data_IF_584724683921
#
_entry.id   IF_584724683921
#
_cell.length_a   1.000
_cell.length_b   1.000
_cell.length_c   1.000
_cell.angle_alpha   90.00
_cell.angle_beta   90.00
_cell.angle_gamma   90.00
#
_symmetry.space_group_name_H-M   'P 1'
#
loop_
_entity.id
_entity.type
_entity.pdbx_description
1 polymer ?
#
# COMPACT_ATOMS: atom_id res chain seq x y z
N UNK A 1 -11.91 80.32 -43.74
CA UNK A 1 -11.16 79.83 -44.51
C UNK A 1 -10.66 78.44 -43.96
N UNK A 2 -10.61 77.19 -44.76
CA UNK A 2 -10.17 76.66 -45.56
C UNK A 2 -9.56 74.94 -44.70
N UNK A 3 -10.32 74.39 -44.76
CA UNK A 3 -9.95 73.05 -45.39
C UNK A 3 -8.44 72.33 -45.29
N UNK A 4 -9.02 71.36 -44.84
CA UNK A 4 -7.68 69.83 -45.14
C UNK A 4 -7.26 69.23 -43.80
N UNK A 5 -7.37 67.69 -43.97
CA UNK A 5 -7.74 66.67 -44.73
C UNK A 5 -7.77 65.61 -44.21
N UNK A 6 -8.79 64.58 -44.13
CA UNK A 6 -8.88 63.38 -43.79
C UNK A 6 -7.33 62.46 -44.26
N UNK A 7 -7.27 61.39 -43.71
CA UNK A 7 -7.66 59.85 -44.05
C UNK A 7 -7.76 58.66 -42.96
N UNK A 8 -8.96 58.00 -43.76
CA UNK A 8 -10.13 56.97 -42.81
C UNK A 8 -8.61 55.92 -43.55
N UNK A 9 -8.35 55.25 -41.96
CA UNK A 9 -8.63 54.15 -42.38
C UNK A 9 -9.00 53.25 -41.12
N UNK A 10 -9.68 52.02 -40.96
CA UNK A 10 -10.31 51.46 -39.88
C UNK A 10 -9.81 50.39 -39.46
N UNK A 11 -9.63 49.88 -38.18
CA UNK A 11 -9.96 48.17 -37.70
C UNK A 11 -9.51 48.05 -36.31
N UNK A 12 -10.65 48.02 -35.34
CA UNK A 12 -10.42 46.96 -34.33
C UNK A 12 -10.51 45.73 -33.90
N UNK A 13 -9.61 45.04 -33.65
CA UNK A 13 -10.04 45.67 -32.15
C UNK A 13 -9.14 45.52 -30.73
N UNK A 14 -9.21 46.13 -29.72
CA UNK A 14 -9.28 45.71 -28.41
C UNK A 14 -8.84 44.29 -27.73
N UNK A 15 -7.03 44.95 -27.41
CA UNK A 15 -6.40 43.53 -26.53
C UNK A 15 -5.76 44.39 -25.18
N UNK A 16 -6.85 44.51 -24.55
CA UNK A 16 -6.18 45.23 -23.20
C UNK A 16 -6.85 44.19 -22.10
N UNK A 17 -6.34 43.14 -21.54
CA UNK A 17 -6.49 42.17 -20.65
C UNK A 17 -5.55 42.26 -19.54
N UNK A 18 -5.31 43.27 -18.48
CA UNK A 18 -4.24 43.56 -17.69
C UNK A 18 -4.41 41.95 -16.71
N UNK A 19 -2.62 42.28 -16.20
CA UNK A 19 -1.91 41.32 -15.14
C UNK A 19 -3.05 41.07 -14.21
N UNK A 20 -3.18 39.79 -13.64
CA UNK A 20 -2.19 39.34 -11.96
C UNK A 20 -2.54 37.72 -11.97
N UNK A 21 -1.57 37.48 -11.36
CA UNK A 21 -0.73 37.16 -10.55
C UNK A 21 -2.34 35.52 -9.82
N UNK A 22 -2.26 34.51 -9.65
CA UNK A 22 -2.60 33.82 -8.41
C UNK A 22 -3.57 32.79 -9.01
N UNK A 23 -3.49 31.37 -9.04
CA UNK A 23 -4.26 30.70 -8.18
C UNK A 23 -3.88 29.04 -8.50
N UNK A 24 -3.04 28.65 -8.06
CA UNK A 24 -2.42 27.48 -7.91
C UNK A 24 -3.56 26.53 -6.96
N UNK A 25 -4.81 26.31 -7.58
CA UNK A 25 -5.98 25.56 -6.38
C UNK A 25 -6.97 24.28 -7.29
N UNK A 26 -6.84 23.24 -7.18
CA UNK A 26 -7.66 22.68 -7.94
C UNK A 26 -7.55 21.46 -8.20
N UNK A 27 -6.35 20.27 -7.62
CA UNK A 27 -6.27 19.01 -8.07
C UNK A 27 -6.24 18.14 -6.77
N UNK A 28 -6.57 18.36 -5.27
CA UNK A 28 -7.16 17.56 -4.41
C UNK A 28 -8.59 17.54 -4.54
N UNK A 29 -8.73 16.27 -4.19
CA UNK A 29 -10.08 15.52 -3.69
C UNK A 29 -10.20 14.58 -4.79
N UNK A 30 -10.11 13.41 -5.12
CA UNK A 30 -10.72 12.51 -5.51
C UNK A 30 -10.05 11.10 -5.14
N UNK A 31 -10.50 11.28 -3.15
CA UNK A 31 -10.29 10.09 -2.69
C UNK A 31 -11.14 9.37 -2.52
N UNK A 32 -11.35 8.56 -3.78
CA UNK A 32 -12.59 7.48 -3.95
C UNK A 32 -11.90 6.38 -3.64
N UNK A 33 -12.35 5.85 -2.41
CA UNK A 33 -12.55 4.32 -2.08
C UNK A 33 -12.73 3.60 -3.11
N UNK A 34 -11.03 2.97 -3.68
CA UNK A 34 -11.16 2.26 -4.95
C UNK A 34 -11.23 0.76 -4.21
N UNK A 35 -12.37 0.11 -4.24
CA UNK A 35 -12.26 -1.24 -4.62
C UNK A 35 -10.86 -2.28 -4.89
N UNK A 36 -10.31 -2.72 -4.44
CA UNK A 36 -9.10 -3.49 -5.40
C UNK A 36 -9.76 -4.25 -6.76
N UNK A 37 -8.82 -4.50 -7.85
CA UNK A 37 -9.39 -4.81 -9.11
C UNK A 37 -9.69 -6.29 -8.88
N UNK A 38 -10.18 -6.66 -9.85
CA UNK A 38 -10.33 -8.56 -9.63
C UNK A 38 -8.84 -9.21 -9.93
N UNK A 39 -7.94 -8.34 -10.74
CA UNK A 39 -6.67 -8.79 -11.08
C UNK A 39 -5.51 -8.79 -9.90
N UNK A 40 -5.90 -7.05 -8.97
CA UNK A 40 -5.31 -7.06 -7.41
C UNK A 40 -5.32 -8.05 -6.90
N UNK A 41 -7.17 -8.33 -6.87
CA UNK A 41 -7.14 -9.34 -5.54
C UNK A 41 -6.31 -10.48 -5.88
N UNK A 42 -6.30 -11.25 -7.11
CA UNK A 42 -6.38 -12.39 -7.44
C UNK A 42 -4.65 -12.68 -7.20
N UNK A 43 -3.68 -11.51 -7.82
CA UNK A 43 -2.68 -11.39 -7.26
C UNK A 43 -2.40 -11.14 -5.45
N UNK A 44 -2.82 -10.99 -4.65
CA UNK A 44 -2.86 -11.04 -3.70
C UNK A 44 -2.95 -12.19 -2.95
N UNK A 45 -4.00 -13.05 -3.36
CA UNK A 45 -4.16 -14.57 -3.05
C UNK A 45 -3.38 -15.41 -3.48
N UNK A 46 -2.78 -14.86 -4.43
CA UNK A 46 -1.61 -15.83 -5.41
C UNK A 46 -0.29 -15.62 -4.12
N UNK A 47 -0.32 -14.24 -3.55
CA UNK A 47 1.36 -13.95 -3.04
C UNK A 47 0.95 -14.61 -1.20
N UNK A 48 -0.51 -14.66 -1.11
CA UNK A 48 -0.35 -15.47 0.23
C UNK A 48 -0.51 -16.55 0.25
N UNK A 49 -0.86 -17.51 -0.73
CA UNK A 49 -0.63 -18.62 -0.78
C UNK A 49 0.60 -18.86 -1.47
N UNK A 50 1.54 -18.88 -1.93
CA UNK A 50 3.08 -18.57 -2.36
C UNK A 50 3.54 -18.71 -0.58
N UNK A 51 3.28 -17.36 -0.37
CA UNK A 51 3.69 -17.61 1.16
C UNK A 51 3.64 -18.68 2.04
N UNK A 52 2.31 -18.71 2.56
CA UNK A 52 2.34 -19.98 3.14
C UNK A 52 2.65 -21.27 2.69
N UNK A 53 2.88 -21.79 1.45
CA UNK A 53 3.62 -23.02 1.19
C UNK A 53 4.92 -22.50 1.15
N UNK A 54 5.16 -21.40 1.51
CA UNK A 54 6.77 -21.12 1.58
C UNK A 54 7.31 -21.46 2.92
N UNK A 55 6.47 -20.81 4.08
CA UNK A 55 6.46 -21.21 5.31
C UNK A 55 5.79 -22.68 5.87
N UNK A 56 5.11 -23.31 5.09
CA UNK A 56 4.87 -24.65 5.49
C UNK A 56 5.72 -25.88 5.17
N UNK A 57 6.57 -25.37 3.73
CA UNK A 57 7.62 -26.08 3.56
C UNK A 57 8.59 -25.78 5.01
N UNK A 58 9.12 -25.24 5.57
CA UNK A 58 10.22 -24.80 6.88
C UNK A 58 9.35 -25.06 7.99
N UNK A 59 8.30 -26.25 8.38
CA UNK A 59 7.31 -26.67 9.33
C UNK A 59 6.76 -25.82 10.00
N UNK A 60 6.21 -24.74 9.68
CA UNK A 60 5.55 -23.72 9.78
C UNK A 60 3.97 -24.44 9.61
N UNK A 61 2.97 -23.95 10.68
CA UNK A 61 2.05 -23.93 10.65
C UNK A 61 0.88 -23.05 10.35
N UNK A 62 -0.11 -22.67 9.29
CA UNK A 62 -0.67 -21.40 8.96
C UNK A 62 -2.01 -21.54 10.04
N UNK A 63 -1.85 -20.96 10.92
CA UNK A 63 -2.66 -20.74 11.76
C UNK A 63 -4.02 -19.34 11.69
N UNK A 64 -3.94 -18.31 10.66
CA UNK A 64 -4.72 -17.95 10.43
C UNK A 64 -4.16 -16.92 8.33
N UNK A 65 -5.50 -16.46 7.94
CA UNK A 65 -5.11 -15.95 6.58
C UNK A 65 -6.14 -15.03 6.77
N UNK A 66 -6.00 -13.67 6.11
CA UNK A 66 -6.85 -12.79 6.27
C UNK A 66 -7.89 -12.77 7.41
N UNK A 67 -7.15 -12.55 8.63
CA UNK A 67 -7.47 -12.64 9.57
C UNK A 67 -8.49 -11.12 10.07
N UNK A 68 -9.22 -10.71 10.40
CA UNK A 68 -10.01 -9.58 10.72
C UNK A 68 -10.64 -8.99 11.82
N UNK A 69 -10.24 -7.38 12.29
CA UNK A 69 -10.83 -6.57 13.31
C UNK A 69 -11.42 -5.70 12.87
N UNK A 70 -11.99 -4.93 14.00
CA UNK A 70 -11.87 -3.52 13.75
C UNK A 70 -10.78 -2.90 13.67
N UNK A 71 -9.54 -2.91 13.85
CA UNK A 71 -8.42 -2.56 13.91
C UNK A 71 -7.53 -2.62 12.12
N UNK A 72 -8.18 -3.80 11.38
CA UNK A 72 -7.52 -3.91 10.03
C UNK A 72 -6.86 -5.41 10.11
N UNK A 73 -6.56 -5.97 9.17
CA UNK A 73 -6.15 -7.36 9.11
C UNK A 73 -5.01 -7.37 9.24
N UNK A 74 -4.59 -8.92 9.28
CA UNK A 74 -3.18 -9.77 9.52
C UNK A 74 -3.68 -10.54 7.94
N UNK A 75 -2.50 -10.22 7.26
CA UNK A 75 -2.48 -11.59 5.35
C UNK A 75 -2.32 -12.52 6.24
N UNK A 76 -1.40 -12.61 6.64
CA UNK A 76 -0.74 -14.79 7.77
C UNK A 76 -0.52 -14.49 8.88
N UNK A 77 -0.69 -15.57 10.08
CA UNK A 77 -0.40 -15.58 10.96
C UNK A 77 -0.07 -17.31 11.07
N UNK A 78 1.10 -17.67 11.50
CA UNK A 78 1.86 -18.97 11.11
C UNK A 78 2.79 -19.44 12.69
N UNK A 79 2.72 -20.48 13.45
CA UNK A 79 3.39 -21.25 13.87
C UNK A 79 4.43 -21.68 13.85
N UNK A 80 5.51 -22.49 14.37
CA UNK A 80 6.73 -23.07 14.51
C UNK A 80 7.90 -22.57 15.15
N UNK A 81 8.65 -23.68 15.41
CA UNK A 81 9.57 -23.84 16.16
C UNK A 81 9.87 -22.82 17.55
N UNK A 82 8.27 -22.43 18.14
CA UNK A 82 8.24 -21.93 19.49
C UNK A 82 8.14 -20.46 19.04
N UNK A 83 7.67 -20.00 18.09
CA UNK A 83 7.25 -18.51 17.42
C UNK A 83 5.62 -18.35 16.66
N UNK A 84 5.75 -17.53 17.38
CA UNK A 84 4.31 -16.96 16.15
C UNK A 84 4.70 -15.53 15.02
N UNK A 85 4.65 -16.32 14.04
CA UNK A 85 4.75 -15.01 13.17
C UNK A 85 3.66 -14.31 12.54
N UNK A 86 3.66 -13.16 12.55
CA UNK A 86 2.64 -12.06 11.68
C UNK A 86 3.63 -11.64 10.97
N UNK A 87 2.54 -12.46 9.72
CA UNK A 87 3.06 -12.19 8.12
C UNK A 87 2.59 -11.13 7.05
N UNK A 88 3.39 -10.23 6.85
CA UNK A 88 2.83 -9.37 5.47
C UNK A 88 2.90 -9.60 4.66
N UNK A 89 2.13 -9.68 3.69
CA UNK A 89 2.40 -10.52 2.04
C UNK A 89 2.09 -9.05 1.12
N UNK A 90 3.46 -9.11 0.36
CA UNK A 90 3.67 -8.33 -0.74
C UNK A 90 3.85 -8.90 -2.06
N UNK A 91 2.79 -9.06 -2.85
CA UNK A 91 2.65 -9.45 -4.44
C UNK A 91 2.86 -8.44 -4.95
N UNK A 92 3.52 -8.03 -5.83
CA UNK A 92 4.38 -7.79 -7.40
C UNK A 92 4.20 -8.39 -8.16
N UNK A 93 4.33 -6.81 -9.48
CA UNK A 93 4.06 -7.80 -10.82
C UNK A 93 6.07 -7.64 -11.22
N UNK A 94 6.42 -7.23 -10.64
CA UNK A 94 7.85 -6.41 -11.11
C UNK A 94 8.80 -6.39 -9.59
N UNK A 95 9.78 -7.06 -10.72
CA UNK A 95 10.69 -7.53 -9.06
C UNK A 95 12.00 -6.19 -8.93
N UNK A 96 11.03 -5.04 -8.49
CA UNK A 96 12.11 -3.90 -7.84
C UNK A 96 11.90 -4.18 -6.99
N UNK A 97 12.67 -5.10 -6.40
CA UNK A 97 12.73 -5.47 -4.75
C UNK A 97 14.30 -4.53 -3.95
N UNK A 98 13.89 -4.06 -2.63
CA UNK A 98 15.08 -3.66 -1.87
C UNK A 98 15.21 -1.87 -1.94
N UNK A 99 14.08 -1.34 -2.69
CA UNK A 99 13.45 -0.11 -2.24
C UNK A 99 13.28 0.50 -0.74
N UNK A 100 13.51 1.33 -0.07
CA UNK A 100 12.56 2.11 1.19
C UNK A 100 11.10 1.53 1.52
N UNK A 101 10.26 1.23 -0.08
CA UNK A 101 9.29 1.07 -0.12
C UNK A 101 9.13 -0.68 0.37
N UNK A 102 10.35 -1.53 1.11
CA UNK A 102 10.62 -2.91 1.13
C UNK A 102 10.32 -2.71 2.86
N UNK A 103 10.80 -1.73 3.37
CA UNK A 103 10.48 -1.38 4.48
C UNK A 103 9.11 -0.90 5.31
N UNK A 104 8.41 -1.47 6.20
CA UNK A 104 6.99 -1.21 6.78
C UNK A 104 7.41 0.03 7.63
N UNK A 105 7.00 1.00 7.09
CA UNK A 105 6.93 2.60 7.88
C UNK A 105 6.45 2.17 9.00
N UNK A 106 6.94 3.20 9.66
CA UNK A 106 6.39 3.25 11.78
C UNK A 106 5.13 2.99 12.04
N UNK A 107 4.32 3.54 10.91
CA UNK A 107 2.76 3.19 11.04
C UNK A 107 2.54 2.73 10.85
N UNK A 108 2.87 1.57 10.10
CA UNK A 108 2.10 0.42 9.41
C UNK A 108 3.29 -0.54 10.99
N UNK A 109 3.66 -0.79 11.12
CA UNK A 109 4.04 -1.42 12.60
C UNK A 109 3.66 -1.44 13.65
N UNK A 110 3.29 0.17 13.65
CA UNK A 110 2.56 0.38 14.87
C UNK A 110 1.17 -0.88 14.59
N UNK A 111 0.57 -0.68 13.88
CA UNK A 111 -0.72 -1.09 13.38
C UNK A 111 -0.54 -2.64 13.49
N UNK A 112 -0.30 -3.00 12.85
CA UNK A 112 0.67 -4.32 12.66
C UNK A 112 0.86 -5.06 14.52
N UNK A 113 1.57 -4.24 15.36
CA UNK A 113 1.36 -5.08 16.39
C UNK A 113 0.48 -4.81 17.36
N UNK A 114 -0.65 -4.41 17.29
CA UNK A 114 -1.90 -3.87 17.37
C UNK A 114 -2.89 -5.46 17.11
N UNK A 115 -2.54 -5.42 16.07
CA UNK A 115 -3.59 -6.30 15.39
C UNK A 115 -3.09 -7.53 16.09
N UNK A 116 -1.44 -8.14 15.94
CA UNK A 116 -0.88 -9.10 16.78
C UNK A 116 -1.80 -8.85 18.04
N UNK A 117 -1.66 -8.34 18.89
CA UNK A 117 -2.32 -8.11 20.46
C UNK A 117 -3.56 -8.52 19.98
N UNK A 118 -4.36 -7.97 18.96
CA UNK A 118 -5.65 -8.37 19.51
C UNK A 118 -5.94 -10.04 18.59
N UNK A 119 -5.39 -10.32 17.35
CA UNK A 119 -5.25 -11.88 17.69
C UNK A 119 -5.21 -12.90 18.45
N UNK A 120 -3.96 -12.59 19.35
CA UNK A 120 -3.52 -13.26 20.71
C UNK A 120 -4.26 -13.10 21.38
N UNK A 121 -5.32 -11.80 22.05
CA UNK A 121 -6.14 -12.09 23.15
C UNK A 121 -7.67 -12.91 22.58
N UNK A 122 -8.07 -12.66 20.91
CA UNK A 122 -8.46 -13.90 20.61
C UNK A 122 -8.65 -15.12 20.55
N UNK A 123 -7.43 -15.48 19.99
CA UNK A 123 -7.23 -16.97 19.67
C UNK A 123 -6.56 -17.72 20.71
N UNK A 124 -5.83 -16.74 21.86
CA UNK A 124 -4.82 -17.20 23.50
C UNK A 124 -4.56 -18.87 22.57
N UNK A 125 -3.47 -18.95 21.63
CA UNK A 125 -2.21 -19.72 21.36
C UNK A 125 -1.94 -20.04 22.84
N UNK A 126 -1.50 -21.50 23.24
CA UNK A 126 -1.14 -22.49 24.22
C UNK A 126 0.31 -22.18 24.34
N UNK A 127 1.11 -22.53 25.34
CA UNK A 127 2.40 -22.48 25.32
C UNK A 127 3.53 -20.95 25.64
N UNK A 128 4.45 -21.35 25.57
CA UNK A 128 5.37 -20.30 25.54
C UNK A 128 5.73 -19.99 24.21
N UNK A 129 6.16 -19.06 23.71
CA UNK A 129 6.52 -18.78 22.48
C UNK A 129 6.58 -16.77 21.91
N UNK A 130 7.97 -16.87 21.54
CA UNK A 130 8.03 -15.81 20.91
C UNK A 130 7.29 -14.87 19.68
N UNK A 131 6.85 -13.55 19.81
CA UNK A 131 6.79 -12.94 18.19
C UNK A 131 7.55 -12.67 17.62
N UNK A 132 7.37 -12.62 16.07
CA UNK A 132 8.06 -12.50 15.24
C UNK A 132 7.23 -11.33 13.96
N UNK A 133 7.30 -10.57 13.81
CA UNK A 133 7.06 -9.91 12.13
C UNK A 133 7.77 -10.12 11.01
N UNK A 134 7.12 -10.69 10.13
CA UNK A 134 7.76 -10.68 8.68
C UNK A 134 7.67 -9.96 7.83
N UNK A 135 7.68 -10.03 6.57
CA UNK A 135 7.30 -9.31 5.43
C UNK A 135 7.95 -10.72 4.44
N UNK A 136 6.88 -10.99 3.47
CA UNK A 136 7.07 -11.68 2.07
C UNK A 136 7.05 -10.80 0.73
N UNK A 137 7.88 -10.75 0.33
CA UNK A 137 7.88 -10.23 -0.66
C UNK A 137 7.27 -11.62 -2.04
N UNK A 138 6.44 -11.69 -3.04
CA UNK A 138 5.82 -12.43 -4.04
C UNK A 138 6.09 -11.60 -5.42
N UNK A 139 7.33 -12.32 -6.18
CA UNK A 139 7.54 -11.94 -7.69
C UNK A 139 7.26 -12.97 -8.51
N UNK A 140 6.16 -13.07 -9.11
CA UNK A 140 6.44 -14.58 -9.71
C UNK A 140 6.35 -15.93 -9.16
N UNK A 141 7.41 -16.86 -9.59
CA UNK A 141 7.53 -17.79 -8.68
C UNK A 141 8.10 -17.17 -7.54
N UNK A 142 9.12 -16.44 -7.25
CA UNK A 142 10.03 -16.37 -6.58
C UNK A 142 9.31 -15.65 -5.21
N UNK A 143 9.98 -16.02 -3.65
CA UNK A 143 9.50 -15.93 -2.64
C UNK A 143 10.97 -15.36 -1.96
N UNK A 144 10.45 -14.11 -1.52
CA UNK A 144 11.23 -13.29 -0.61
C UNK A 144 11.17 -13.08 0.65
N UNK A 145 11.66 -13.87 1.96
CA UNK A 145 11.20 -13.35 3.28
C UNK A 145 12.23 -12.88 4.34
N UNK A 146 11.38 -11.30 4.64
CA UNK A 146 12.62 -10.54 5.53
C UNK A 146 12.09 -10.97 6.99
N UNK A 147 12.84 -11.67 7.73
CA UNK A 147 12.35 -12.05 9.30
C UNK A 147 12.80 -11.37 10.20
N UNK A 148 12.00 -10.92 11.24
CA UNK A 148 12.26 -9.52 11.98
C UNK A 148 12.23 -8.70 11.39
N UNK A 149 11.02 -8.16 10.23
CA UNK A 149 11.45 -7.02 9.48
C UNK A 149 11.23 -5.94 10.27
N UNK A 150 10.90 -6.07 11.79
CA UNK A 150 10.43 -4.83 12.71
C UNK A 150 10.02 -5.41 14.40
#
# INVERSE_FOLDING_TARGET
MGVGHVPSDPLRPEGQGADVQGRQRGRAALDRHLTPSLAAQARGRFGEDEAARWYRRRGYEVLARNWRCSFGELDLVLAGDGVIVFCEVKARATAEYGGPEGAVHWAKQRRLRRLAAAWLATERPHGQFEVRFDVVAVVGASVHVIEHAF
#
